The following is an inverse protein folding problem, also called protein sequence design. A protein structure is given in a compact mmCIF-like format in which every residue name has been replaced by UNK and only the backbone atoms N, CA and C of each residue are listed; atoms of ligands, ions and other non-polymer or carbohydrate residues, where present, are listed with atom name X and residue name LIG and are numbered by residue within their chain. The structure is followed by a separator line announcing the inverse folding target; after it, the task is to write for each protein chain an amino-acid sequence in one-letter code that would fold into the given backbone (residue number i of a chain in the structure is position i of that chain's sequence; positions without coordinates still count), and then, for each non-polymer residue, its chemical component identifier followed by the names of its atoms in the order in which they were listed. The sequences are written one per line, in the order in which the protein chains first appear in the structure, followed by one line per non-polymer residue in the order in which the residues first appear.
data_IF_587941236552
#
_entry.id   IF_587941236552
#
_cell.length_a   1.000
_cell.length_b   1.000
_cell.length_c   1.000
_cell.angle_alpha   90.00
_cell.angle_beta   90.00
_cell.angle_gamma   90.00
#
_symmetry.space_group_name_H-M   'P 1'
#
loop_
_entity.id
_entity.type
_entity.pdbx_description
1 polymer ?
#
# COMPACT_ATOMS: atom_id res chain seq x y z
N UNK A 1 10.60 -14.04 18.78
CA UNK A 1 12.09 -13.74 18.47
C UNK A 1 13.54 -14.53 18.25
N UNK A 2 13.86 -13.47 17.05
CA UNK A 2 15.12 -14.28 16.51
C UNK A 2 14.73 -14.94 14.73
N UNK A 3 13.44 -14.84 14.40
CA UNK A 3 13.43 -14.96 13.36
C UNK A 3 13.26 -14.03 11.79
N UNK A 4 13.67 -13.15 12.11
CA UNK A 4 14.22 -12.00 11.34
C UNK A 4 15.72 -11.80 10.54
N UNK A 5 15.87 -11.31 9.50
CA UNK A 5 17.31 -10.88 9.04
C UNK A 5 17.15 -9.85 8.12
N UNK A 6 17.65 -9.00 7.34
CA UNK A 6 17.71 -7.60 6.53
C UNK A 6 18.19 -6.65 7.90
N UNK A 7 17.86 -5.57 6.49
CA UNK A 7 18.03 -4.40 7.52
C UNK A 7 17.65 -3.56 8.41
N UNK A 8 15.83 -4.28 8.70
CA UNK A 8 16.06 -4.02 10.36
C UNK A 8 16.44 -5.16 11.58
N UNK A 9 17.96 -5.94 11.18
CA UNK A 9 18.50 -6.60 11.99
C UNK A 9 17.85 -7.83 12.47
N UNK A 10 18.00 -8.13 13.39
CA UNK A 10 17.45 -10.10 13.87
C UNK A 10 16.50 -10.46 14.97
N UNK A 11 15.94 -9.12 15.44
CA UNK A 11 14.86 -9.18 16.37
C UNK A 11 15.15 -10.16 17.71
N UNK A 12 16.63 -10.20 18.02
CA UNK A 12 16.46 -11.16 19.54
C UNK A 12 16.90 -10.07 20.81
N UNK A 13 16.51 -9.02 20.69
CA UNK A 13 16.92 -7.77 21.73
C UNK A 13 18.34 -7.48 21.85
N UNK A 14 19.17 -8.13 21.37
CA UNK A 14 20.58 -7.25 21.50
C UNK A 14 21.06 -6.31 20.14
N UNK A 15 20.55 -5.18 20.63
CA UNK A 15 21.43 -3.91 19.14
C UNK A 15 22.15 -4.30 18.31
N UNK A 16 23.19 -4.68 19.56
CA UNK A 16 24.54 -4.87 18.90
C UNK A 16 24.86 -5.73 17.89
N UNK A 17 24.03 -6.32 17.70
CA UNK A 17 24.29 -7.35 16.43
C UNK A 17 23.50 -7.26 15.04
N UNK A 18 22.46 -5.92 15.29
CA UNK A 18 21.53 -5.51 14.20
C UNK A 18 22.15 -5.62 13.16
N UNK A 19 23.44 -5.17 13.07
CA UNK A 19 24.36 -4.85 11.66
C UNK A 19 25.12 -6.38 11.13
N UNK A 20 24.26 -6.95 11.20
CA UNK A 20 24.60 -8.28 10.69
C UNK A 20 24.35 -8.66 9.14
N UNK A 21 25.57 -8.92 8.69
CA UNK A 21 25.28 -8.75 7.00
C UNK A 21 24.60 -9.98 6.43
N UNK A 22 24.28 -10.08 5.05
CA UNK A 22 23.32 -11.21 4.42
C UNK A 22 24.23 -12.24 4.62
N UNK A 23 25.57 -12.40 4.38
CA UNK A 23 26.22 -14.00 4.67
C UNK A 23 26.68 -14.21 6.78
N UNK A 24 25.91 -13.15 7.40
CA UNK A 24 26.04 -13.77 9.11
C UNK A 24 27.04 -13.37 9.28
N UNK A 25 27.95 -12.10 8.65
CA UNK A 25 29.10 -11.42 9.48
C UNK A 25 28.55 -10.08 10.21
N UNK A 26 29.26 -9.97 11.22
CA UNK A 26 28.65 -8.86 11.99
C UNK A 26 30.08 -7.72 11.61
N UNK A 27 29.30 -6.82 11.00
CA UNK A 27 29.99 -5.41 10.83
C UNK A 27 29.84 -3.88 11.87
N UNK A 28 30.75 -3.19 11.45
CA UNK A 28 30.64 -2.02 12.30
C UNK A 28 29.72 -0.50 11.12
N UNK A 29 30.49 -0.92 10.17
CA UNK A 29 30.15 0.15 8.83
C UNK A 29 28.49 0.08 8.90
N UNK A 30 27.56 0.89 9.08
CA UNK A 30 26.45 1.19 7.96
C UNK A 30 26.58 0.60 6.71
N UNK A 31 26.89 1.28 5.85
CA UNK A 31 27.24 1.25 4.63
C UNK A 31 27.55 -0.36 3.88
N UNK A 32 28.28 -1.34 4.62
CA UNK A 32 28.53 -2.61 4.36
C UNK A 32 27.29 -3.22 4.92
N UNK A 33 26.84 -2.72 6.06
CA UNK A 33 25.78 -3.85 6.37
C UNK A 33 24.51 -3.56 5.61
N UNK A 34 24.39 -2.61 4.83
CA UNK A 34 23.00 -2.27 4.30
C UNK A 34 23.51 -2.64 2.36
N UNK A 35 24.78 -2.74 2.40
CA UNK A 35 25.15 -3.20 0.70
C UNK A 35 25.02 -4.61 0.67
N UNK A 36 25.28 -5.17 1.78
CA UNK A 36 24.79 -6.56 2.08
C UNK A 36 23.83 -7.05 1.36
N UNK A 37 22.38 -6.75 1.93
CA UNK A 37 21.46 -6.74 1.63
C UNK A 37 20.56 -6.49 0.40
N UNK A 38 21.70 -5.83 -0.65
CA UNK A 38 21.29 -5.73 -1.64
C UNK A 38 20.24 -7.24 -2.83
N UNK A 39 19.47 -7.09 -3.05
CA UNK A 39 18.50 -7.80 -3.57
C UNK A 39 18.00 -7.77 -5.37
N UNK A 40 18.92 -8.63 -6.47
CA UNK A 40 18.49 -8.31 -8.00
C UNK A 40 19.97 -8.60 -8.20
N UNK A 41 19.80 -8.86 -10.21
CA UNK A 41 21.30 -8.91 -10.94
C UNK A 41 21.48 -7.69 -11.70
N UNK A 42 20.68 -6.64 -11.62
CA UNK A 42 21.02 -5.70 -12.20
C UNK A 42 21.71 -4.91 -11.73
N UNK A 43 22.83 -3.59 -12.31
CA UNK A 43 23.81 -3.07 -11.96
C UNK A 43 23.05 -1.72 -10.83
N UNK A 44 23.00 -1.94 -9.78
CA UNK A 44 22.98 -1.34 -8.38
C UNK A 44 24.32 -0.22 -8.26
N UNK A 45 24.90 0.41 -8.70
CA UNK A 45 26.18 1.20 -8.22
C UNK A 45 25.85 1.54 -6.76
N UNK A 46 26.77 0.83 -6.33
CA UNK A 46 26.51 1.66 -5.12
C UNK A 46 26.50 3.23 -4.78
N UNK A 47 25.56 3.59 -3.81
CA UNK A 47 25.01 5.20 -3.79
C UNK A 47 26.13 5.54 -3.13
N UNK A 48 26.78 6.95 -3.63
CA UNK A 48 27.88 7.24 -2.61
C UNK A 48 27.52 7.68 -1.38
N UNK A 49 28.63 7.17 -0.38
CA UNK A 49 28.44 7.60 0.67
C UNK A 49 28.02 9.42 0.99
N UNK A 50 27.33 9.21 1.85
CA UNK A 50 26.15 10.80 2.27
C UNK A 50 27.40 10.85 3.15
N UNK A 51 27.01 12.32 3.60
CA UNK A 51 28.23 13.33 4.34
C UNK A 51 27.64 13.02 5.76
N UNK A 52 29.26 12.71 6.61
CA UNK A 52 28.58 12.67 8.04
C UNK A 52 28.32 13.71 8.53
N UNK A 53 28.65 15.10 8.18
CA UNK A 53 28.59 15.82 9.15
C UNK A 53 27.67 17.09 7.41
N UNK A 54 26.78 16.93 7.48
CA UNK A 54 25.72 17.66 6.12
C UNK A 54 26.03 19.00 6.24
N UNK A 55 25.49 19.72 7.72
CA UNK A 55 25.96 20.79 8.20
C UNK A 55 27.05 21.15 8.24
N UNK A 56 28.14 21.16 8.53
CA UNK A 56 29.39 21.47 8.69
C UNK A 56 30.19 22.83 7.95
N UNK A 57 30.37 23.84 8.75
CA UNK A 57 30.89 25.07 7.65
C UNK A 57 29.69 25.89 7.00
N UNK A 58 28.14 25.70 7.36
CA UNK A 58 27.18 26.03 6.97
C UNK A 58 26.23 26.80 8.03
N UNK A 59 25.99 28.11 7.59
CA UNK A 59 24.35 29.01 8.65
C UNK A 59 23.14 28.06 8.60
N UNK A 60 23.01 27.12 8.00
CA UNK A 60 22.15 26.05 8.14
C UNK A 60 22.05 25.09 9.14
N UNK A 61 23.21 24.99 9.74
CA UNK A 61 23.42 24.41 11.21
C UNK A 61 22.62 25.07 12.44
N UNK A 62 22.78 26.27 12.16
CA UNK A 62 21.96 27.10 13.50
C UNK A 62 20.56 27.29 13.04
N UNK A 63 19.78 27.23 11.62
CA UNK A 63 18.47 27.07 11.27
C UNK A 63 18.14 25.85 11.49
N UNK A 64 18.36 24.74 10.67
CA UNK A 64 18.56 23.22 11.36
C UNK A 64 18.18 23.14 12.98
N UNK A 65 19.11 23.55 13.69
CA UNK A 65 18.77 22.95 15.09
C UNK A 65 17.65 24.21 15.99
N UNK A 66 17.42 25.43 15.57
CA UNK A 66 15.88 25.80 16.15
C UNK A 66 14.92 25.57 15.22
N UNK A 67 15.09 25.00 13.58
CA UNK A 67 13.75 24.58 13.30
C UNK A 67 13.36 23.13 14.15
N UNK A 68 14.50 22.19 14.39
CA UNK A 68 14.28 21.16 15.19
C UNK A 68 14.14 21.27 16.64
N UNK A 69 14.09 22.02 16.86
CA UNK A 69 13.97 21.90 18.55
C UNK A 69 12.53 21.68 19.20
N UNK A 70 11.83 21.74 19.00
CA UNK A 70 10.54 21.86 19.25
C UNK A 70 10.18 19.92 19.32
N UNK A 71 11.34 19.00 18.83
CA UNK A 71 11.06 18.17 18.83
C UNK A 71 11.98 17.61 20.51
N UNK A 72 12.66 18.18 21.11
CA UNK A 72 13.64 18.03 22.08
C UNK A 72 12.68 19.19 23.14
N UNK A 73 11.95 19.91 22.84
CA UNK A 73 11.60 21.06 23.84
C UNK A 73 10.76 20.29 24.92
N UNK A 74 11.32 20.41 26.19
CA UNK A 74 10.17 20.10 27.19
C UNK A 74 8.99 20.62 27.95
N UNK A 75 9.07 21.85 26.84
CA UNK A 75 7.95 22.72 27.05
C UNK A 75 7.00 22.42 26.35
N UNK A 76 7.61 21.87 24.79
CA UNK A 76 7.05 22.38 23.59
C UNK A 76 5.97 21.33 23.39
N UNK A 77 5.19 20.58 21.89
CA UNK A 77 4.38 20.06 21.77
C UNK A 77 4.22 18.15 21.92
N UNK A 78 5.54 17.98 22.17
CA UNK A 78 6.17 16.75 22.54
C UNK A 78 6.18 16.41 24.03
N UNK A 79 6.14 17.30 24.54
CA UNK A 79 6.51 17.34 26.41
C UNK A 79 5.85 16.08 27.14
N UNK A 80 4.87 15.77 26.50
CA UNK A 80 4.59 14.12 27.00
C UNK A 80 5.02 13.28 26.62
N UNK A 81 5.69 13.20 25.49
CA UNK A 81 5.90 12.39 24.63
C UNK A 81 7.47 11.55 24.89
N UNK A 82 7.92 12.30 25.73
CA UNK A 82 9.51 12.61 26.32
C UNK A 82 9.93 11.34 26.79
N UNK A 83 8.93 10.00 27.46
CA UNK A 83 9.46 9.28 27.65
C UNK A 83 9.60 8.06 26.51
N UNK A 84 9.48 8.21 25.13
CA UNK A 84 10.35 8.14 23.71
C UNK A 84 11.62 8.91 23.80
N UNK A 85 12.40 8.52 23.65
CA UNK A 85 13.59 8.74 23.03
C UNK A 85 13.70 9.95 22.67
N UNK A 86 13.61 11.21 22.08
CA UNK A 86 13.57 12.09 21.58
C UNK A 86 14.95 12.32 20.26
N UNK A 87 16.35 11.78 20.89
CA UNK A 87 17.60 12.08 20.32
C UNK A 87 17.65 11.60 18.74
N UNK A 88 16.91 10.18 18.41
CA UNK A 88 17.31 10.18 17.35
C UNK A 88 16.46 10.68 16.24
N UNK A 89 15.50 11.39 16.66
CA UNK A 89 14.48 12.02 15.52
C UNK A 89 14.96 13.09 15.92
N UNK A 90 15.56 13.83 16.77
CA UNK A 90 16.15 14.86 16.88
C UNK A 90 17.24 15.15 15.34
N UNK A 91 18.02 14.70 16.02
CA UNK A 91 19.33 14.45 15.07
C UNK A 91 18.98 13.75 13.54
N UNK A 92 18.41 13.04 13.09
CA UNK A 92 17.58 12.97 11.89
C UNK A 92 16.97 13.99 11.53
N UNK A 93 15.93 15.25 12.22
CA UNK A 93 15.65 16.19 11.55
C UNK A 93 16.95 17.24 10.71
N UNK A 94 18.30 17.22 12.02
CA UNK A 94 19.17 18.31 11.81
C UNK A 94 19.50 17.91 10.65
N UNK A 95 19.50 16.18 10.42
CA UNK A 95 20.63 16.00 9.30
C UNK A 95 19.69 16.42 7.63
N UNK A 96 18.32 15.96 7.81
CA UNK A 96 17.62 16.38 6.61
C UNK A 96 17.33 17.46 6.32
N UNK A 97 17.71 18.50 7.41
CA UNK A 97 17.33 19.98 6.97
C UNK A 97 18.68 20.39 6.50
N UNK A 98 19.99 19.70 6.61
CA UNK A 98 21.05 20.46 5.92
C UNK A 98 21.25 19.83 4.44
N UNK A 99 20.73 18.56 4.42
CA UNK A 99 20.78 17.71 3.05
C UNK A 99 19.69 18.40 1.90
N UNK A 100 18.41 18.95 2.29
CA UNK A 100 17.05 19.45 1.56
C UNK A 100 17.38 20.81 1.64
N UNK A 101 16.68 21.22 0.14
CA UNK A 101 16.37 22.84 -0.21
C UNK A 101 15.20 23.43 1.72
N UNK A 102 15.42 24.67 1.14
CA UNK A 102 15.00 24.83 2.65
C UNK A 102 12.96 25.26 1.97
N UNK A 103 12.27 24.69 3.11
CA UNK A 103 10.95 24.52 2.22
C UNK A 103 10.10 22.94 1.94
N UNK A 104 11.42 22.21 2.12
CA UNK A 104 11.34 20.97 1.28
C UNK A 104 10.23 19.86 2.59
N UNK A 105 10.25 20.62 3.94
CA UNK A 105 9.42 19.98 5.33
C UNK A 105 10.20 18.24 5.63
N UNK A 106 11.27 18.32 5.74
CA UNK A 106 11.82 16.98 6.34
C UNK A 106 11.58 17.62 7.95
N UNK A 107 11.44 18.73 8.64
CA UNK A 107 10.97 18.89 9.85
C UNK A 107 9.51 17.97 10.13
N UNK A 108 8.33 18.09 8.99
CA UNK A 108 7.40 17.70 9.35
C UNK A 108 7.40 16.10 8.85
N UNK A 109 8.25 15.26 8.24
CA UNK A 109 7.96 14.00 8.08
C UNK A 109 8.47 13.72 9.67
N UNK A 110 9.79 14.04 10.10
CA UNK A 110 10.80 13.75 11.06
C UNK A 110 9.83 13.68 12.06
N UNK A 111 8.99 14.85 12.38
CA UNK A 111 8.05 14.95 13.63
C UNK A 111 6.59 13.92 13.45
N UNK A 112 6.03 13.69 12.60
CA UNK A 112 5.02 12.90 11.83
C UNK A 112 5.86 11.35 12.47
N UNK A 113 6.48 10.71 12.31
CA UNK A 113 7.22 9.74 13.00
C UNK A 113 7.92 10.13 14.67
N UNK A 114 8.46 11.05 14.93
CA UNK A 114 8.27 11.09 16.75
C UNK A 114 6.36 11.09 17.21
N UNK A 115 5.36 11.76 16.74
CA UNK A 115 4.24 11.81 17.00
C UNK A 115 3.81 10.29 17.37
N UNK A 116 4.02 9.46 15.47
CA UNK A 116 3.57 8.19 15.66
C UNK A 116 4.22 7.27 16.74
N UNK A 117 5.42 7.25 17.39
CA UNK A 117 6.13 6.29 18.03
C UNK A 117 5.43 6.54 19.49
N UNK A 118 5.40 8.38 19.95
CA UNK A 118 5.06 8.43 20.94
C UNK A 118 3.17 7.73 21.31
N UNK A 119 2.18 8.10 19.88
CA UNK A 119 1.22 7.40 20.29
C UNK A 119 1.01 5.68 20.10
N UNK A 120 1.87 5.14 19.57
CA UNK A 120 2.59 3.45 19.65
C UNK A 120 2.43 2.84 21.33
N UNK A 121 3.15 3.85 21.57
CA UNK A 121 3.67 3.64 23.15
C UNK A 121 2.87 4.02 24.46
N UNK A 122 0.76 5.04 23.93
CA UNK A 122 0.02 5.47 24.58
C UNK A 122 0.42 6.48 24.64
N UNK A 123 1.43 7.35 24.15
CA UNK A 123 1.09 8.72 24.69
C UNK A 123 0.35 9.78 23.93
N UNK A 124 0.46 11.13 24.01
CA UNK A 124 -0.78 11.93 23.40
C UNK A 124 0.19 13.10 23.11
N UNK A 125 0.83 12.98 21.41
CA UNK A 125 1.57 14.62 20.99
C UNK A 125 0.35 15.45 21.13
N UNK A 126 1.01 16.61 21.51
CA UNK A 126 -0.15 17.72 21.23
C UNK A 126 0.00 18.24 19.93
N UNK A 127 -0.42 19.46 19.95
CA UNK A 127 -0.56 19.99 18.47
C UNK A 127 0.71 20.43 17.60
N UNK A 128 1.27 19.45 17.18
CA UNK A 128 2.82 19.54 16.74
C UNK A 128 2.46 20.24 15.20
N UNK A 129 1.67 19.55 14.59
CA UNK A 129 1.80 20.46 13.14
C UNK A 129 0.85 21.96 12.95
N UNK A 130 0.39 22.72 13.88
CA UNK A 130 0.31 23.99 14.34
C UNK A 130 1.58 24.40 14.63
N UNK A 131 2.28 24.42 15.51
CA UNK A 131 3.42 24.31 16.11
C UNK A 131 4.92 24.49 15.07
N UNK A 132 4.93 23.38 14.67
CA UNK A 132 5.69 23.31 12.91
C UNK A 132 5.77 23.86 11.75
N UNK A 133 4.06 24.29 11.69
CA UNK A 133 3.67 24.83 10.57
C UNK A 133 3.20 23.44 9.09
N UNK A 134 3.39 22.24 9.62
CA UNK A 134 3.13 21.13 9.09
C UNK A 134 1.79 20.67 8.47
N UNK A 135 0.78 21.33 7.85
CA UNK A 135 -0.52 20.66 7.58
C UNK A 135 -0.36 19.40 7.32
N UNK A 136 -1.24 18.56 7.37
CA UNK A 136 -2.10 17.60 6.52
C UNK A 136 -2.55 17.99 5.57
N UNK A 137 -2.31 18.08 4.21
CA UNK A 137 -3.07 18.35 3.33
C UNK A 137 -4.17 17.01 2.76
N UNK A 138 -5.46 17.24 2.71
CA UNK A 138 -5.92 15.95 2.24
C UNK A 138 -6.51 16.20 1.05
N UNK A 139 -6.60 15.19 -0.25
CA UNK A 139 -7.01 15.02 -1.60
C UNK A 139 -8.19 14.97 -0.97
N UNK A 140 -9.30 15.17 -2.47
CA UNK A 140 -10.45 14.97 -2.86
C UNK A 140 -11.64 14.68 -1.96
N UNK A 141 -11.96 15.83 -1.70
CA UNK A 141 -12.81 16.22 -0.20
C UNK A 141 -12.81 15.30 1.35
N UNK A 142 -11.80 14.89 1.30
CA UNK A 142 -11.11 14.11 2.41
C UNK A 142 -10.73 15.32 3.54
N UNK A 143 -11.04 15.16 5.37
CA UNK A 143 -10.72 16.21 6.06
C UNK A 143 -9.83 14.86 6.64
N UNK A 144 -8.63 16.53 7.38
CA UNK A 144 -7.71 14.89 8.62
C UNK A 144 -8.39 14.83 9.45
N UNK A 145 -7.63 13.49 10.44
CA UNK A 145 -7.75 13.19 11.46
C UNK A 145 -6.13 12.70 12.37
N UNK A 146 -6.54 13.17 13.59
CA UNK A 146 -5.06 13.20 14.09
C UNK A 146 -5.54 11.42 14.63
N UNK A 147 -6.21 11.03 14.57
CA UNK A 147 -6.53 9.63 15.33
C UNK A 147 -7.94 8.85 14.85
N UNK A 148 -7.57 8.28 13.74
CA UNK A 148 -8.45 7.70 12.88
C UNK A 148 -8.01 6.01 12.72
N UNK A 149 -9.03 5.15 12.97
CA UNK A 149 -8.76 3.30 12.84
C UNK A 149 -8.37 3.45 11.18
N UNK A 150 -7.13 2.58 11.03
CA UNK A 150 -6.90 2.33 9.58
C UNK A 150 -7.54 1.46 8.94
N UNK A 151 -8.54 0.83 9.41
CA UNK A 151 -9.78 0.55 8.69
C UNK A 151 -11.00 1.17 8.40
N UNK A 152 -10.96 2.51 7.43
CA UNK A 152 -11.63 3.11 7.54
C UNK A 152 -12.93 2.35 6.85
N UNK A 153 -14.11 3.18 6.54
CA UNK A 153 -15.23 2.86 5.94
C UNK A 153 -14.99 3.08 4.41
N UNK A 154 -15.58 2.09 3.65
CA UNK A 154 -14.98 2.17 1.96
C UNK A 154 -16.29 1.83 1.47
N UNK A 155 -16.34 1.78 -0.12
CA UNK A 155 -17.50 1.19 -0.76
C UNK A 155 -17.44 -0.57 -0.98
N UNK A 156 -16.03 -0.97 -0.33
CA UNK A 156 -16.49 -2.08 -0.88
C UNK A 156 -16.32 -2.98 0.95
N UNK A 157 -16.44 -1.89 2.08
CA UNK A 157 -16.62 -2.12 3.41
C UNK A 157 -17.36 -1.26 4.30
N UNK A 158 -18.63 -0.57 3.73
CA UNK A 158 -19.35 0.60 3.99
C UNK A 158 -19.44 0.43 5.67
N UNK A 159 -19.80 -0.77 6.43
CA UNK A 159 -19.89 -0.57 7.76
C UNK A 159 -18.17 -0.43 8.55
N UNK A 160 -17.28 -0.85 7.92
CA UNK A 160 -15.75 -0.49 7.95
C UNK A 160 -15.57 -1.46 9.70
N UNK A 161 -14.70 -2.03 9.21
CA UNK A 161 -13.79 -2.50 9.91
C UNK A 161 -14.20 -3.24 11.40
N UNK A 162 -14.55 -3.81 11.05
CA UNK A 162 -15.45 -5.32 11.81
C UNK A 162 -14.49 -6.34 12.60
N UNK A 163 -13.67 -6.38 11.50
CA UNK A 163 -12.15 -7.34 12.22
C UNK A 163 -11.26 -6.42 11.36
N UNK A 164 -10.63 -5.26 12.09
CA UNK A 164 -9.86 -4.61 11.76
C UNK A 164 -8.68 -5.06 12.94
N UNK A 165 -7.56 -5.12 12.33
CA UNK A 165 -6.43 -6.03 13.23
C UNK A 165 -5.47 -5.14 13.78
N UNK A 166 -5.69 -4.05 13.37
CA UNK A 166 -5.25 -2.97 14.62
C UNK A 166 -5.72 -2.31 15.49
N UNK A 167 -5.57 -1.84 16.78
CA UNK A 167 -6.32 -1.26 17.45
C UNK A 167 -5.69 0.22 17.97
N UNK A 168 -4.86 0.78 17.38
CA UNK A 168 -4.50 1.49 17.22
C UNK A 168 -4.56 2.65 16.37
N UNK A 169 -4.76 3.79 16.96
CA UNK A 169 -5.58 4.43 15.33
C UNK A 169 -4.46 5.51 15.13
N UNK A 170 -4.23 5.96 13.30
CA UNK A 170 -3.30 6.98 13.12
C UNK A 170 -4.03 8.11 12.27
N UNK A 171 -2.71 8.96 12.31
CA UNK A 171 -3.08 10.12 11.56
C UNK A 171 -3.14 10.30 10.15
N UNK A 172 -4.24 10.21 9.59
CA UNK A 172 -4.49 10.17 8.26
C UNK A 172 -5.78 11.26 7.79
N UNK A 173 -6.18 11.26 6.35
CA UNK A 173 -7.35 11.68 5.83
C UNK A 173 -8.21 10.59 5.86
N UNK A 174 -9.19 11.45 6.13
CA UNK A 174 -10.85 10.48 6.47
C UNK A 174 -11.46 10.97 5.73
N UNK A 175 -12.97 10.17 5.60
CA UNK A 175 -13.90 10.80 4.53
C UNK A 175 -14.79 11.28 5.50
N UNK A 176 -15.76 12.29 5.31
CA UNK A 176 -16.75 13.48 6.07
C UNK A 176 -17.49 12.36 6.73
N UNK A 177 -18.69 12.65 7.75
CA UNK A 177 -19.30 11.40 8.52
C UNK A 177 -20.39 11.36 6.91
N UNK A 178 -20.66 10.06 6.96
CA UNK A 178 -21.95 9.44 5.71
C UNK A 178 -21.42 9.19 4.72
N UNK A 179 -20.11 9.53 4.54
CA UNK A 179 -18.95 9.35 3.26
C UNK A 179 -18.39 8.39 3.23
N UNK A 180 -18.19 7.43 2.08
CA UNK A 180 -17.34 6.19 2.13
C UNK A 180 -16.17 6.47 1.39
N UNK A 181 -14.95 6.03 1.33
CA UNK A 181 -13.82 5.75 0.88
C UNK A 181 -13.65 4.98 -0.83
N UNK A 182 -14.12 6.00 -1.90
CA UNK A 182 -13.54 5.06 -3.18
C UNK A 182 -12.23 5.63 -3.37
N UNK A 183 -11.10 4.51 -3.29
CA UNK A 183 -9.61 4.66 -3.91
C UNK A 183 -8.80 5.73 -2.86
N UNK A 184 -9.20 6.75 -3.54
CA UNK A 184 -8.47 7.69 -3.27
C UNK A 184 -9.61 9.58 -2.42
N UNK A 185 -10.90 9.12 -3.11
CA UNK A 185 -12.14 10.58 -2.96
C UNK A 185 -13.10 9.52 -1.66
N UNK A 186 -14.10 10.74 -1.62
CA UNK A 186 -15.20 10.35 -0.96
C UNK A 186 -16.24 10.52 -1.74
N UNK A 187 -17.54 9.23 -1.72
CA UNK A 187 -18.31 9.17 -2.52
C UNK A 187 -19.67 8.87 -1.33
N UNK A 188 -20.81 9.28 -1.61
CA UNK A 188 -22.29 8.94 -1.30
C UNK A 188 -22.69 7.26 -1.23
N UNK A 189 -23.41 6.69 -0.22
CA UNK A 189 -23.31 5.03 -0.88
C UNK A 189 -24.02 4.68 -2.57
N UNK A 190 -25.07 5.65 -3.01
CA UNK A 190 -25.24 5.69 -3.86
C UNK A 190 -24.84 5.60 -5.34
N UNK A 191 -23.54 6.25 -5.04
CA UNK A 191 -22.43 6.28 -5.82
C UNK A 191 -21.67 5.30 -6.10
N UNK A 192 -21.25 4.79 -4.60
CA UNK A 192 -20.45 2.88 -4.68
C UNK A 192 -21.45 2.06 -5.28
N UNK A 193 -20.19 1.38 -6.17
CA UNK A 193 -20.54 -0.02 -6.69
C UNK A 193 -20.74 -1.54 -5.79
N UNK A 194 -20.69 -2.73 -5.71
CA UNK A 194 -20.75 -3.62 -5.24
C UNK A 194 -19.53 -4.83 -4.98
N UNK A 195 -19.17 -4.90 -3.72
CA UNK A 195 -18.59 -6.14 -3.69
C UNK A 195 -18.61 -7.46 -3.34
N UNK A 196 -18.26 -8.74 -3.94
CA UNK A 196 -18.64 -9.84 -3.64
C UNK A 196 -17.83 -11.01 -2.32
N UNK A 197 -16.54 -9.96 -1.82
CA UNK A 197 -15.96 -10.42 -1.22
C UNK A 197 -14.50 -10.76 -1.68
N UNK A 198 -14.66 -11.03 -3.37
CA UNK A 198 -13.20 -10.98 -3.82
C UNK A 198 -12.74 -10.06 -4.92
N UNK A 199 -13.69 -9.48 -5.47
CA UNK A 199 -13.78 -7.92 -6.67
C UNK A 199 -15.02 -7.07 -6.46
N UNK A 200 -14.59 -5.69 -6.74
CA UNK A 200 -15.16 -5.03 -7.26
C UNK A 200 -15.96 -4.34 -8.29
N UNK A 201 -17.06 -4.09 -8.11
CA UNK A 201 -18.04 -4.15 -9.58
C UNK A 201 -18.76 -2.73 -9.69
N UNK A 202 -18.72 -2.21 -10.63
CA UNK A 202 -19.18 -0.72 -10.70
C UNK A 202 -20.80 -0.81 -11.11
N UNK A 203 -21.49 0.30 -10.78
CA UNK A 203 -22.82 -0.05 -10.73
C UNK A 203 -23.40 -0.25 -12.54
N UNK A 204 -24.55 -1.21 -12.50
CA UNK A 204 -24.53 -2.00 -13.63
C UNK A 204 -24.00 -2.81 -13.89
N UNK A 205 -22.51 -3.21 -13.72
CA UNK A 205 -21.80 -4.33 -14.42
C UNK A 205 -22.22 -5.86 -13.57
N UNK A 206 -22.22 -6.75 -14.60
CA UNK A 206 -22.67 -7.80 -14.35
C UNK A 206 -21.09 -8.86 -14.42
N UNK A 207 -21.57 -9.92 -13.98
CA UNK A 207 -20.82 -11.22 -13.54
C UNK A 207 -21.32 -12.65 -13.53
N UNK A 208 -20.68 -13.59 -13.67
CA UNK A 208 -21.10 -14.97 -13.34
C UNK A 208 -20.26 -15.02 -11.97
N UNK A 209 -20.37 -16.10 -10.98
CA UNK A 209 -20.28 -16.62 -9.99
C UNK A 209 -19.38 -18.08 -10.53
N UNK A 210 -18.65 -18.30 -9.43
CA UNK A 210 -17.40 -18.76 -9.87
C UNK A 210 -17.53 -20.68 -10.31
N UNK A 211 -19.36 -21.10 -10.58
CA UNK A 211 -19.51 -22.17 -11.01
C UNK A 211 -20.80 -21.84 -12.30
N UNK A 212 -20.52 -20.60 -12.96
CA UNK A 212 -21.53 -19.88 -13.90
C UNK A 212 -22.97 -20.66 -14.05
N UNK A 213 -23.55 -20.77 -12.52
CA UNK A 213 -24.71 -21.12 -11.79
C UNK A 213 -25.77 -19.92 -11.69
N UNK A 214 -24.70 -18.84 -11.26
CA UNK A 214 -25.92 -17.43 -11.31
C UNK A 214 -25.08 -16.50 -11.80
N UNK A 215 -25.52 -15.87 -12.58
CA UNK A 215 -25.28 -14.36 -13.19
C UNK A 215 -26.14 -12.70 -11.93
N UNK A 216 -24.94 -12.35 -11.54
CA UNK A 216 -25.06 -11.42 -10.95
C UNK A 216 -25.12 -9.91 -11.49
N UNK A 217 -25.83 -8.68 -11.49
CA UNK A 217 -25.96 -7.30 -11.34
C UNK A 217 -25.75 -6.29 -10.35
N UNK A 218 -24.43 -5.37 -10.55
CA UNK A 218 -24.38 -4.89 -9.24
C UNK A 218 -25.50 -3.83 -9.61
N UNK A 219 -26.16 -2.94 -8.86
CA UNK A 219 -27.44 -2.02 -8.75
C UNK A 219 -26.72 -0.88 -7.47
N UNK A 220 -27.30 0.45 -7.81
CA UNK A 220 -27.03 1.17 -6.63
C UNK A 220 -27.22 0.88 -5.53
N UNK A 221 -26.22 1.86 -4.67
CA UNK A 221 -26.27 1.61 -3.07
C UNK A 221 -25.82 -0.06 -2.35
N UNK A 222 -24.97 0.31 -3.45
CA UNK A 222 -23.62 -1.31 -2.90
C UNK A 222 -24.46 -2.70 -3.27
N UNK A 223 -25.65 -2.68 -3.92
CA UNK A 223 -26.46 -3.82 -3.82
C UNK A 223 -26.42 -4.59 -4.95
N UNK A 224 -26.21 -5.91 -4.82
CA UNK A 224 -25.88 -7.05 -5.62
C UNK A 224 -27.48 -8.13 -5.93
N UNK A 225 -27.51 -8.04 -7.10
CA UNK A 225 -28.99 -9.02 -7.14
C UNK A 225 -28.47 -10.18 -8.06
N UNK A 226 -28.77 -11.37 -7.98
CA UNK A 226 -28.35 -12.66 -8.84
C UNK A 226 -29.35 -13.33 -9.19
N UNK A 227 -29.05 -13.68 -10.05
CA UNK A 227 -30.39 -14.83 -10.87
C UNK A 227 -29.84 -16.36 -11.01
N UNK A 228 -30.24 -17.14 -10.02
CA UNK A 228 -30.10 -18.46 -10.09
C UNK A 228 -30.71 -19.15 -11.14
N UNK A 229 -29.77 -20.49 -11.41
CA UNK A 229 -30.50 -21.36 -12.50
C UNK A 229 -30.11 -21.42 -14.01
N UNK A 230 -28.26 -20.81 -14.07
CA UNK A 230 -27.59 -20.80 -15.27
C UNK A 230 -26.91 -22.21 -14.92
N UNK A 231 -26.53 -22.50 -16.71
CA UNK A 231 -25.44 -23.84 -16.54
C UNK A 231 -25.12 -23.62 -18.00
N UNK A 232 -23.77 -23.54 -18.19
CA UNK A 232 -23.04 -23.80 -19.47
C UNK A 232 -23.59 -25.19 -19.97
N UNK A 233 -23.52 -24.90 -21.33
CA UNK A 233 -23.89 -26.08 -22.51
C UNK A 233 -23.28 -27.27 -21.96
N UNK A 234 -23.44 -27.99 -22.53
CA UNK A 234 -22.68 -29.91 -22.66
C UNK A 234 -21.52 -29.68 -23.31
N UNK A 235 -21.12 -28.81 -23.95
CA UNK A 235 -19.48 -28.78 -24.86
C UNK A 235 -18.94 -27.21 -24.11
N UNK A 236 -19.42 -26.83 -23.11
CA UNK A 236 -18.35 -25.87 -22.97
C UNK A 236 -18.11 -25.94 -21.61
N UNK A 237 -17.57 -25.23 -20.44
CA UNK A 237 -16.83 -24.79 -19.15
C UNK A 237 -16.80 -24.14 -18.99
N UNK A 238 -17.18 -23.45 -17.15
CA UNK A 238 -17.12 -22.38 -16.89
C UNK A 238 -15.66 -22.25 -16.42
N UNK A 239 -14.44 -21.45 -17.21
CA UNK A 239 -13.61 -21.06 -17.13
C UNK A 239 -13.28 -19.36 -17.19
N UNK A 240 -12.21 -18.79 -17.20
CA UNK A 240 -11.75 -17.49 -17.33
C UNK A 240 -10.81 -17.30 -18.58
N UNK A 241 -11.10 -16.31 -19.29
CA UNK A 241 -10.28 -16.07 -20.64
C UNK A 241 -9.88 -14.86 -20.46
N UNK A 242 -8.73 -14.50 -20.85
CA UNK A 242 -9.05 -12.63 -21.06
C UNK A 242 -9.19 -12.01 -19.59
N UNK A 243 -9.38 -12.47 -18.39
CA UNK A 243 -9.72 -12.33 -17.24
C UNK A 243 -11.65 -12.15 -16.94
N UNK A 244 -11.97 -12.50 -18.10
CA UNK A 244 -13.60 -12.58 -18.00
C UNK A 244 -13.92 -14.32 -17.53
N UNK A 245 -14.95 -14.17 -16.46
CA UNK A 245 -15.58 -15.22 -16.34
C UNK A 245 -16.73 -15.43 -17.61
N UNK A 246 -16.77 -17.03 -17.98
CA UNK A 246 -17.62 -17.30 -19.14
C UNK A 246 -18.08 -19.06 -19.32
N UNK A 247 -19.02 -19.31 -20.08
CA UNK A 247 -19.63 -20.47 -20.43
C UNK A 247 -18.34 -20.75 -21.89
N UNK A 248 -16.90 -21.24 -21.83
CA UNK A 248 -16.10 -20.94 -23.03
C UNK A 248 -16.18 -22.74 -23.31
N UNK A 249 -16.07 -22.70 -25.03
CA UNK A 249 -16.20 -24.26 -25.54
C UNK A 249 -14.85 -24.48 -24.65
N UNK A 250 -15.03 -26.04 -24.51
CA UNK A 250 -14.35 -26.91 -24.56
C UNK A 250 -12.95 -27.37 -25.40
N UNK A 251 -11.85 -28.18 -25.11
CA UNK A 251 -11.36 -28.25 -26.07
C UNK A 251 -12.03 -29.40 -27.75
N UNK A 252 -11.40 -29.31 -28.85
CA UNK A 252 -12.23 -29.84 -29.62
C UNK A 252 -13.35 -29.15 -30.14
N UNK A 253 -13.94 -28.11 -29.60
CA UNK A 253 -15.11 -27.62 -30.10
C UNK A 253 -15.06 -25.96 -30.56
N UNK A 254 -15.48 -25.39 -31.31
CA UNK A 254 -15.62 -23.73 -31.76
C UNK A 254 -16.62 -23.13 -31.58
N UNK A 255 -17.29 -21.74 -31.01
CA UNK A 255 -18.46 -21.52 -31.04
C UNK A 255 -19.08 -21.00 -32.85
N UNK A 256 -20.37 -21.47 -32.74
CA UNK A 256 -21.35 -21.00 -33.81
C UNK A 256 -21.29 -19.44 -33.69
N UNK A 257 -22.30 -19.03 -34.80
CA UNK A 257 -22.48 -17.99 -34.89
C UNK A 257 -24.16 -17.65 -33.76
N UNK A 258 -24.01 -18.96 -33.48
CA UNK A 258 -25.04 -18.34 -32.16
C UNK A 258 -24.62 -18.87 -30.64
N UNK A 259 -23.11 -19.02 -30.34
CA UNK A 259 -22.38 -18.77 -29.31
C UNK A 259 -22.85 -20.45 -28.75
N UNK A 260 -23.35 -21.23 -29.96
CA UNK A 260 -23.01 -22.80 -29.29
C UNK A 260 -21.86 -23.61 -29.67
N UNK A 261 -21.40 -24.28 -28.64
CA UNK A 261 -19.96 -25.24 -29.20
C UNK A 261 -20.15 -26.68 -29.70
N UNK A 262 -19.76 -26.48 -31.56
CA UNK A 262 -19.67 -27.47 -32.19
C UNK A 262 -18.48 -28.19 -32.62
N UNK A 263 -18.08 -29.63 -33.17
CA UNK A 263 -17.20 -30.26 -33.26
C UNK A 263 -16.29 -29.27 -33.99
N UNK A 264 -14.81 -29.03 -33.73
CA UNK A 264 -13.95 -28.58 -34.88
C UNK A 264 -13.54 -29.92 -36.40
N UNK A 265 -14.35 -29.91 -36.93
CA UNK A 265 -14.78 -30.04 -38.39
C UNK A 265 -12.83 -30.18 -39.07
N UNK A 266 -11.80 -30.92 -38.63
CA UNK A 266 -10.92 -31.66 -38.80
C UNK A 266 -10.93 -31.49 -40.54
N UNK A 267 -10.89 -30.32 -41.26
CA UNK A 267 -10.79 -30.42 -42.73
C UNK A 267 -9.49 -30.45 -43.09
N UNK A 268 -9.51 -32.12 -43.37
CA UNK A 268 -8.17 -32.84 -43.68
C UNK A 268 -8.02 -32.59 -45.41
N UNK A 269 -7.76 -30.95 -45.75
CA UNK A 269 -7.00 -31.07 -46.75
C UNK A 269 -5.55 -31.41 -46.72
N UNK A 270 -5.61 -32.49 -47.46
CA UNK A 270 -4.40 -33.37 -47.31
C UNK A 270 -3.08 -32.41 -48.08
N UNK A 271 -2.08 -32.80 -47.71
CA UNK A 271 -1.14 -32.03 -47.82
C UNK A 271 -0.61 -31.96 -48.84
N UNK A 272 -0.64 -30.56 -49.87
CA UNK A 272 0.10 -30.30 -51.11
C UNK A 272 2.10 -30.95 -51.08
N UNK A 273 2.02 -32.20 -51.31
CA UNK A 273 3.46 -32.17 -51.57
C UNK A 273 3.78 -31.21 -52.32
N UNK A 274 4.81 -30.35 -52.74
CA UNK A 274 5.23 -29.59 -53.44
C UNK A 274 6.56 -30.51 -53.83
N UNK A 275 6.50 -31.14 -54.65
CA UNK A 275 7.57 -31.75 -55.76
C UNK A 275 8.21 -30.89 -56.38
N UNK A 276 9.49 -30.61 -55.47
CA UNK A 276 10.78 -29.98 -56.55
C UNK A 276 11.37 -30.63 -57.31
N UNK A 277 11.53 -31.13 -58.50
CA UNK A 277 12.50 -31.56 -59.70
C UNK A 277 13.60 -30.63 -59.98
N UNK A 278 14.62 -31.17 -59.52
CA UNK A 278 15.89 -30.75 -60.08
C UNK A 278 16.18 -29.68 -60.88
#
# INVERSE_FOLDING_TARGET
MNATCGLCGTYDGEPDNDFTTSDGTLTNSVEEFGSSWVVGSEECTVAPEPPEYPCNGSDRNTDAMRTCYFIIDKAGPFADCHFVDPTPFYESCLYDLCLMEPGEGGECDTAYQYAAACQQEGGQPGDWRTWADCPLPCPNNMIPSKCSSPCQPSCAEPDGGESCPFEDCLETCVCPEGMLLQVDHCVEIEECGCFDGVQYYQVGETYLNENCTEECICMEGNSLTCLAGLSCDVNQECSIQDGIRDCYCIEGYQPDNNGTCQEELYTTAPPTKMVTTL
#
